data_IF_099100905881
#
_entry.id   IF_099100905881
#
_cell.length_a   1.000
_cell.length_b   1.000
_cell.length_c   1.000
_cell.angle_alpha   90.00
_cell.angle_beta   90.00
_cell.angle_gamma   90.00
#
_symmetry.space_group_name_H-M   'P 1'
#
loop_
_entity.id
_entity.type
_entity.pdbx_description
1 polymer ?
#
# COMPACT_ATOMS: atom_id res chain seq x y z
N UNK A 1 20.87 -61.36 -27.98
CA UNK A 1 20.04 -60.53 -28.31
C UNK A 1 18.50 -60.31 -27.48
N UNK A 2 17.88 -61.40 -27.15
CA UNK A 2 16.65 -61.59 -26.29
C UNK A 2 16.49 -60.71 -25.10
N UNK A 3 17.76 -60.43 -23.96
CA UNK A 3 17.99 -59.17 -23.38
C UNK A 3 18.43 -58.16 -23.73
N UNK A 4 18.37 -57.52 -25.10
CA UNK A 4 18.50 -55.84 -25.36
C UNK A 4 16.97 -55.16 -25.24
N UNK A 5 15.84 -56.10 -25.62
CA UNK A 5 14.29 -55.99 -25.81
C UNK A 5 13.60 -55.31 -24.82
N UNK A 6 14.03 -56.05 -23.55
CA UNK A 6 13.25 -55.78 -22.23
C UNK A 6 14.13 -54.80 -21.32
N UNK A 7 15.63 -54.88 -22.04
CA UNK A 7 16.21 -53.45 -21.08
C UNK A 7 15.41 -52.16 -21.60
N UNK A 8 15.15 -52.41 -22.99
CA UNK A 8 14.87 -50.78 -23.99
C UNK A 8 13.25 -50.69 -23.40
N UNK A 9 11.98 -52.09 -23.34
CA UNK A 9 11.08 -51.54 -22.84
C UNK A 9 11.47 -51.07 -21.31
N UNK A 10 12.26 -51.62 -20.54
CA UNK A 10 12.03 -51.33 -18.87
C UNK A 10 12.49 -49.52 -18.81
N UNK A 11 13.77 -49.28 -19.61
CA UNK A 11 13.92 -47.98 -19.94
C UNK A 11 13.13 -46.66 -20.54
N UNK A 12 11.86 -47.23 -21.38
CA UNK A 12 10.89 -46.82 -21.74
C UNK A 12 9.83 -46.23 -21.07
N UNK A 13 9.39 -47.47 -19.84
CA UNK A 13 8.53 -47.13 -18.74
C UNK A 13 8.82 -46.16 -17.68
N UNK A 14 10.15 -46.19 -17.59
CA UNK A 14 10.80 -45.51 -16.42
C UNK A 14 11.02 -43.66 -17.10
N UNK A 15 10.90 -43.42 -18.31
CA UNK A 15 10.64 -42.05 -19.04
C UNK A 15 9.31 -41.62 -19.19
N UNK A 16 8.05 -43.02 -19.43
CA UNK A 16 7.05 -42.23 -18.66
C UNK A 16 6.70 -42.13 -17.74
N UNK A 17 7.64 -42.39 -16.42
CA UNK A 17 7.45 -42.40 -15.25
C UNK A 17 8.01 -40.64 -14.87
N UNK A 18 8.76 -40.34 -15.88
CA UNK A 18 9.80 -39.37 -16.03
C UNK A 18 8.57 -38.38 -16.64
N UNK A 19 7.52 -38.28 -16.94
CA UNK A 19 6.47 -36.96 -17.12
C UNK A 19 7.30 -35.70 -16.05
N UNK A 20 8.16 -35.47 -15.76
CA UNK A 20 8.70 -34.03 -16.24
C UNK A 20 7.40 -33.40 -15.92
N UNK A 21 7.20 -33.38 -15.05
CA UNK A 21 6.31 -31.79 -14.36
C UNK A 21 6.96 -30.68 -14.52
N UNK A 22 6.92 -30.02 -15.53
CA UNK A 22 7.17 -28.61 -15.99
C UNK A 22 5.55 -28.44 -15.19
N UNK A 23 5.91 -28.17 -14.32
CA UNK A 23 4.70 -26.88 -13.45
C UNK A 23 5.76 -26.04 -14.40
N UNK A 24 4.93 -25.37 -15.09
CA UNK A 24 5.84 -23.71 -15.97
C UNK A 24 5.06 -22.86 -15.00
N UNK A 25 6.36 -21.77 -14.53
CA UNK A 25 5.65 -20.70 -13.67
C UNK A 25 4.30 -20.67 -14.19
N UNK A 26 3.50 -20.34 -12.45
CA UNK A 26 1.97 -20.15 -13.12
C UNK A 26 2.06 -18.34 -13.09
N UNK A 27 1.33 -17.76 -14.19
CA UNK A 27 1.45 -16.45 -14.30
C UNK A 27 -0.29 -15.97 -14.43
N UNK A 28 0.23 -14.44 -13.72
CA UNK A 28 -1.37 -13.99 -14.36
C UNK A 28 -1.68 -13.74 -15.97
N UNK A 29 -2.69 -14.20 -16.20
CA UNK A 29 -3.12 -14.04 -17.82
C UNK A 29 -4.08 -13.28 -17.70
N UNK A 30 -4.89 -12.41 -16.61
CA UNK A 30 -5.67 -11.45 -16.73
C UNK A 30 -6.29 -11.05 -15.56
N UNK A 31 -6.65 -10.11 -14.77
CA UNK A 31 -7.00 -9.44 -13.89
C UNK A 31 -8.21 -8.35 -14.39
N UNK A 32 -9.63 -8.70 -13.68
CA UNK A 32 -10.81 -8.19 -14.22
C UNK A 32 -11.24 -7.22 -12.47
N UNK A 33 -11.63 -5.77 -12.65
CA UNK A 33 -12.11 -5.68 -11.42
C UNK A 33 -13.36 -5.55 -11.72
N UNK A 34 -14.15 -6.22 -10.70
CA UNK A 34 -15.39 -6.27 -11.00
C UNK A 34 -16.09 -5.41 -10.03
N UNK A 35 -16.37 -4.57 -8.86
CA UNK A 35 -16.55 -3.63 -8.33
C UNK A 35 -15.31 -2.74 -7.71
N UNK A 36 -15.80 -1.80 -6.59
CA UNK A 36 -14.73 -1.28 -5.70
C UNK A 36 -14.40 -2.41 -4.51
N UNK A 37 -14.26 -3.22 -4.03
CA UNK A 37 -14.22 -3.81 -3.37
C UNK A 37 -13.18 -5.63 -4.13
N UNK A 38 -13.94 -5.95 -5.45
CA UNK A 38 -13.72 -6.89 -5.60
C UNK A 38 -13.30 -7.33 -6.96
N UNK A 39 -12.19 -8.07 -7.47
CA UNK A 39 -10.81 -8.42 -8.43
C UNK A 39 -11.04 -9.91 -8.94
N UNK A 40 -11.04 -10.10 -10.13
CA UNK A 40 -10.94 -11.58 -10.47
C UNK A 40 -9.46 -11.85 -11.16
N UNK A 41 -8.88 -12.61 -10.46
CA UNK A 41 -7.43 -12.78 -11.16
C UNK A 41 -7.92 -14.61 -12.06
N UNK A 42 -7.68 -14.49 -13.47
CA UNK A 42 -7.21 -15.68 -14.37
C UNK A 42 -5.54 -16.10 -13.99
N UNK A 43 -5.45 -17.31 -13.84
CA UNK A 43 -4.19 -17.76 -13.99
C UNK A 43 -3.79 -18.01 -15.04
N UNK A 44 -3.05 -18.45 -15.56
CA UNK A 44 -2.40 -18.92 -16.86
C UNK A 44 -2.73 -20.54 -17.33
N UNK A 45 -2.66 -21.20 -15.82
CA UNK A 45 -2.79 -22.51 -15.91
C UNK A 45 -3.94 -22.58 -14.40
N UNK A 46 -4.29 -23.93 -14.26
CA UNK A 46 -4.97 -24.10 -13.57
C UNK A 46 -4.30 -24.44 -11.95
N UNK A 47 -4.36 -23.85 -11.30
CA UNK A 47 -3.38 -24.23 -9.92
C UNK A 47 -4.34 -25.33 -8.88
N UNK A 48 -3.83 -26.41 -8.64
CA UNK A 48 -4.61 -27.64 -8.12
C UNK A 48 -4.76 -26.71 -6.59
N UNK A 49 -5.13 -25.83 -5.81
CA UNK A 49 -5.74 -25.06 -5.06
C UNK A 49 -7.25 -25.48 -4.64
N UNK A 50 -7.63 -25.59 -3.64
CA UNK A 50 -8.79 -25.83 -2.78
C UNK A 50 -9.63 -24.94 -3.37
N UNK A 51 -10.53 -25.82 -3.48
CA UNK A 51 -12.53 -24.44 -3.47
C UNK A 51 -12.65 -24.30 -2.52
N UNK A 52 -12.86 -22.97 -2.57
CA UNK A 52 -13.50 -22.17 -1.06
C UNK A 52 -11.72 -20.88 -1.21
N UNK A 53 -11.75 -20.82 0.36
CA UNK A 53 -10.98 -19.70 0.91
C UNK A 53 -9.68 -20.16 0.13
N UNK A 54 -8.30 -19.89 -0.42
CA UNK A 54 -7.59 -19.97 -0.89
C UNK A 54 -6.45 -19.60 0.21
N UNK A 55 -5.50 -20.31 0.86
CA UNK A 55 -4.17 -20.09 2.00
C UNK A 55 -3.09 -19.31 0.71
N UNK A 56 -3.06 -17.66 0.97
CA UNK A 56 -2.33 -17.54 -0.39
C UNK A 56 -1.66 -16.18 0.63
N UNK A 57 -0.49 -15.01 0.53
CA UNK A 57 -0.32 -14.02 0.47
C UNK A 57 -0.04 -13.18 -0.42
N UNK A 58 -0.95 -12.40 -0.56
CA UNK A 58 -1.66 -11.49 -1.88
C UNK A 58 -1.57 -10.14 -1.15
N UNK A 59 -0.41 -8.89 -1.75
CA UNK A 59 -0.99 -7.70 -1.52
C UNK A 59 -1.03 -7.34 -2.83
N UNK A 60 -1.96 -5.74 -2.14
CA UNK A 60 -2.55 -5.05 -3.60
C UNK A 60 -2.23 -3.67 -2.96
N UNK A 61 -1.42 -3.02 -4.18
CA UNK A 61 -0.44 -1.43 -3.92
C UNK A 61 -1.28 -0.65 -4.74
N UNK A 62 -1.76 0.44 -4.29
CA UNK A 62 -2.05 1.58 -5.01
C UNK A 62 -1.17 2.90 -5.16
N UNK A 63 -0.34 2.87 -6.80
CA UNK A 63 0.65 4.16 -6.84
C UNK A 63 0.09 5.62 -6.96
N UNK A 64 0.10 6.36 -5.31
CA UNK A 64 -0.58 7.96 -5.31
C UNK A 64 -0.22 8.37 -6.32
N UNK A 65 -0.34 9.44 -6.56
CA UNK A 65 0.04 10.50 -7.64
C UNK A 65 0.72 11.39 -6.93
N UNK A 66 1.19 12.09 -6.80
CA UNK A 66 2.71 13.00 -6.08
C UNK A 66 2.34 14.14 -7.38
N UNK A 67 1.37 15.22 -6.73
CA UNK A 67 1.80 16.61 -7.95
C UNK A 67 3.15 16.85 -7.46
N UNK A 68 3.89 17.16 -6.13
CA UNK A 68 4.93 17.28 -6.80
C UNK A 68 5.58 17.76 -4.82
N UNK A 69 6.90 17.66 -4.65
CA UNK A 69 7.45 18.05 -3.19
C UNK A 69 8.08 19.34 -3.35
N UNK A 70 8.23 19.89 -2.57
CA UNK A 70 9.02 21.39 -1.99
C UNK A 70 9.98 21.33 -0.90
N UNK A 71 11.18 21.90 -0.94
CA UNK A 71 11.54 21.74 0.37
C UNK A 71 10.99 23.06 1.20
N UNK A 72 10.52 23.19 2.20
CA UNK A 72 9.75 24.08 3.35
C UNK A 72 10.83 25.36 3.14
N UNK A 73 9.85 26.62 3.19
CA UNK A 73 11.07 27.79 3.02
C UNK A 73 11.38 28.02 4.81
N UNK A 74 10.70 27.82 6.07
CA UNK A 74 10.72 27.53 7.16
C UNK A 74 11.95 26.43 7.70
N UNK A 75 12.08 25.23 7.65
CA UNK A 75 12.92 24.51 7.78
C UNK A 75 13.45 23.55 6.80
N UNK A 76 15.03 23.81 6.67
CA UNK A 76 15.80 22.87 5.91
C UNK A 76 15.87 21.55 6.04
N UNK A 77 14.69 20.81 6.96
CA UNK A 77 14.82 19.73 7.07
C UNK A 77 13.65 19.36 6.59
N UNK A 78 12.39 19.96 6.48
CA UNK A 78 10.98 19.49 5.61
C UNK A 78 10.89 19.65 4.62
N UNK A 79 9.97 18.59 3.92
CA UNK A 79 9.76 18.68 2.54
C UNK A 79 8.50 18.60 2.62
N UNK A 80 7.33 19.24 2.16
CA UNK A 80 5.94 18.85 1.48
C UNK A 80 6.00 18.52 0.51
N UNK A 81 4.69 17.66 0.45
CA UNK A 81 4.37 16.54 -0.29
C UNK A 81 3.07 17.04 -0.99
N UNK A 82 2.50 17.44 -1.69
CA UNK A 82 1.21 17.48 -2.88
C UNK A 82 0.58 16.52 -3.14
N UNK A 83 -0.53 15.47 -3.08
CA UNK A 83 -0.91 14.57 -3.16
C UNK A 83 -2.30 14.94 -4.56
N UNK A 84 -2.08 13.85 -5.79
CA UNK A 84 -3.62 14.05 -6.68
C UNK A 84 -4.73 13.68 -6.03
N UNK A 85 -4.39 12.33 -4.99
CA UNK A 85 -5.41 11.77 -4.31
C UNK A 85 -5.49 11.81 -3.20
N UNK A 86 -6.43 11.78 -2.15
CA UNK A 86 -6.66 12.20 -0.82
C UNK A 86 -6.20 10.90 -0.09
N UNK A 87 -5.50 10.93 1.03
CA UNK A 87 -5.30 9.60 1.63
C UNK A 87 -6.72 9.63 1.96
N UNK A 88 -6.82 8.04 2.32
CA UNK A 88 -7.72 7.02 3.09
C UNK A 88 -7.40 6.91 4.22
N UNK A 89 -9.16 7.28 5.12
CA UNK A 89 -8.50 6.30 6.64
C UNK A 89 -8.22 5.16 6.53
N UNK A 90 -7.73 4.50 8.09
CA UNK A 90 -7.16 3.50 8.51
C UNK A 90 -6.56 2.58 7.10
N UNK A 91 -5.59 3.28 6.55
CA UNK A 91 -4.79 2.84 5.20
C UNK A 91 -3.27 2.87 5.63
N UNK A 92 -2.50 1.61 4.98
CA UNK A 92 -1.32 1.64 5.55
C UNK A 92 -0.71 2.28 4.10
N UNK A 93 0.46 3.21 4.30
CA UNK A 93 1.39 3.69 3.54
C UNK A 93 2.38 3.50 3.25
N UNK A 94 3.38 3.47 2.04
CA UNK A 94 5.01 3.75 2.51
C UNK A 94 5.58 4.85 1.34
N UNK A 95 5.92 5.02 1.75
CA UNK A 95 6.50 6.70 1.02
C UNK A 95 8.00 6.20 1.40
N UNK A 96 8.50 6.45 -0.50
CA UNK A 96 9.80 6.20 -1.10
C UNK A 96 10.78 7.25 -0.88
N UNK A 97 11.74 7.40 -1.32
CA UNK A 97 12.20 8.86 -1.93
C UNK A 97 12.69 8.41 -3.15
N UNK A 98 12.65 8.68 -4.18
CA UNK A 98 13.52 8.19 -5.30
C UNK A 98 14.29 9.13 -5.50
N UNK A 99 14.27 10.59 -5.08
CA UNK A 99 15.61 11.13 -5.71
C UNK A 99 15.92 12.30 -4.81
N UNK A 100 16.76 12.97 -4.15
CA UNK A 100 16.81 13.68 -3.08
C UNK A 100 18.03 13.15 -2.26
N UNK A 101 17.10 13.25 -0.68
CA UNK A 101 18.12 12.22 0.21
C UNK A 101 17.37 10.97 0.34
N UNK A 102 18.14 9.89 0.77
CA UNK A 102 17.51 8.45 0.91
C UNK A 102 16.79 8.41 2.00
N UNK A 103 15.89 7.77 2.56
CA UNK A 103 15.02 7.70 3.29
C UNK A 103 13.23 6.94 2.72
N UNK A 104 12.80 6.00 3.55
CA UNK A 104 11.69 5.28 3.56
C UNK A 104 11.02 5.48 5.02
N UNK A 105 9.86 5.37 4.81
CA UNK A 105 8.45 5.45 6.03
C UNK A 105 7.50 4.80 5.76
N UNK A 106 7.18 3.62 6.71
CA UNK A 106 5.46 3.23 6.48
C UNK A 106 5.01 3.52 7.60
N UNK A 107 3.46 4.00 7.50
CA UNK A 107 2.38 4.60 8.06
C UNK A 107 1.40 4.11 7.63
N UNK A 108 0.32 4.00 9.28
CA UNK A 108 -0.89 3.69 8.58
C UNK A 108 -2.08 5.15 9.52
N UNK A 109 -2.63 5.79 8.73
CA UNK A 109 -3.37 7.04 9.09
C UNK A 109 -4.85 6.23 10.10
N UNK A 110 -4.97 6.91 10.82
CA UNK A 110 -5.84 6.87 11.61
C UNK A 110 -7.54 6.76 10.89
N UNK A 111 -8.33 6.81 11.71
CA UNK A 111 -9.67 7.24 10.87
C UNK A 111 -10.21 8.65 10.91
N UNK A 112 -9.96 9.35 11.08
CA UNK A 112 -9.08 10.96 10.65
C UNK A 112 -7.78 11.10 10.17
N UNK A 113 -7.65 11.48 9.36
CA UNK A 113 -6.10 11.85 8.61
C UNK A 113 -5.38 13.08 9.05
N UNK A 114 -6.46 14.00 9.38
CA UNK A 114 -5.88 15.39 9.50
C UNK A 114 -5.10 15.62 10.69
N UNK A 115 -4.08 16.51 10.63
CA UNK A 115 -3.32 15.97 11.85
C UNK A 115 -2.42 14.93 12.28
N UNK A 116 -2.59 14.39 11.65
CA UNK A 116 -1.31 12.71 11.90
C UNK A 116 -0.49 12.83 11.88
N UNK A 117 0.10 12.49 13.30
CA UNK A 117 1.83 12.36 13.25
C UNK A 117 2.61 11.41 13.45
N UNK A 118 3.49 10.48 12.91
CA UNK A 118 4.03 9.89 13.14
C UNK A 118 5.88 9.27 13.15
N UNK A 119 6.43 9.34 14.09
CA UNK A 119 7.99 9.30 14.07
C UNK A 119 8.23 8.54 13.83
N UNK A 120 9.33 8.20 13.31
CA UNK A 120 10.66 6.87 12.51
C UNK A 120 11.16 6.91 14.14
N UNK A 121 10.98 5.90 14.66
CA UNK A 121 11.69 6.09 15.80
C UNK A 121 12.90 4.63 15.44
N UNK A 122 12.83 3.86 14.29
CA UNK A 122 13.77 3.04 14.25
C UNK A 122 14.76 3.08 12.93
N UNK A 123 14.73 4.55 12.64
CA UNK A 123 16.13 4.86 11.79
C UNK A 123 17.25 4.53 12.59
N UNK A 124 18.75 4.69 11.67
CA UNK A 124 19.58 4.83 12.62
C UNK A 124 20.44 5.42 11.37
N UNK A 125 19.64 5.34 9.98
CA UNK A 125 20.59 6.40 8.79
C UNK A 125 20.61 8.25 9.16
N UNK A 126 21.75 8.61 9.02
CA UNK A 126 21.67 9.90 9.45
C UNK A 126 20.48 10.82 8.09
N UNK A 127 19.98 10.37 6.75
CA UNK A 127 19.91 10.84 5.94
C UNK A 127 18.28 10.62 6.08
N UNK A 128 17.99 10.04 6.93
CA UNK A 128 16.48 8.96 6.30
C UNK A 128 15.75 10.70 7.31
N UNK A 129 14.36 10.08 6.96
CA UNK A 129 13.00 10.26 7.40
C UNK A 129 12.92 10.23 9.07
N UNK A 130 12.78 11.64 9.39
CA UNK A 130 12.85 11.45 10.97
C UNK A 130 11.08 11.12 11.39
N UNK A 131 10.58 11.93 10.73
CA UNK A 131 8.95 12.03 11.00
C UNK A 131 8.32 11.78 9.71
N UNK A 132 6.58 12.06 9.27
CA UNK A 132 5.72 12.30 8.96
C UNK A 132 4.89 13.33 9.57
N UNK A 133 3.92 13.92 8.93
CA UNK A 133 2.95 14.77 9.77
C UNK A 133 1.85 14.84 8.30
N UNK A 134 0.85 14.41 8.63
CA UNK A 134 -0.69 14.65 7.89
C UNK A 134 -0.98 15.93 8.04
N UNK A 135 -0.73 17.21 7.01
CA UNK A 135 -1.20 18.20 7.54
C UNK A 135 -2.93 18.41 7.32
N UNK A 136 -3.73 17.93 5.90
CA UNK A 136 -4.66 17.52 5.32
C UNK A 136 -4.69 16.54 4.36
N UNK A 137 -5.93 15.76 3.98
CA UNK A 137 -6.28 14.43 3.24
C UNK A 137 -5.20 15.33 2.12
N UNK A 138 -4.44 15.46 1.56
CA UNK A 138 -3.63 15.88 0.38
C UNK A 138 -2.50 16.17 0.28
N UNK A 139 -2.08 17.03 1.60
CA UNK A 139 -1.08 17.63 2.17
C UNK A 139 -0.21 16.49 2.91
N UNK A 140 1.08 16.28 3.05
CA UNK A 140 1.80 15.48 4.40
C UNK A 140 3.35 16.44 4.32
N UNK A 141 3.93 16.39 5.17
CA UNK A 141 4.76 17.39 5.13
C UNK A 141 5.60 16.14 6.37
N UNK A 142 7.23 16.02 5.04
CA UNK A 142 8.01 14.71 5.74
C UNK A 142 9.21 15.58 6.49
N UNK A 143 9.74 15.43 7.42
CA UNK A 143 10.67 15.77 8.23
C UNK A 143 11.79 14.63 8.33
N UNK A 144 13.03 15.24 7.77
CA UNK A 144 14.80 14.19 7.68
C UNK A 144 15.27 14.68 9.01
N UNK A 145 16.07 13.75 9.47
CA UNK A 145 17.38 13.78 9.98
C UNK A 145 18.11 14.60 10.34
N UNK A 146 18.53 15.22 8.84
CA UNK A 146 19.76 16.24 8.41
C UNK A 146 18.67 17.44 7.59
N UNK A 147 19.76 18.64 7.68
CA UNK A 147 19.00 19.54 6.77
C UNK A 147 19.48 19.20 5.39
N UNK A 148 18.30 19.45 4.71
CA UNK A 148 18.61 18.90 3.30
C UNK A 148 19.07 20.17 2.30
N UNK A 149 19.79 19.93 1.27
CA UNK A 149 20.52 20.77 0.50
C UNK A 149 19.33 21.23 -0.46
N UNK A 150 19.38 22.19 -1.59
CA UNK A 150 18.32 22.93 -2.18
C UNK A 150 18.93 22.04 -3.31
N UNK A 151 17.46 21.32 -4.05
CA UNK A 151 17.27 20.39 -5.20
C UNK A 151 16.25 19.92 -5.43
N UNK A 152 15.78 19.00 -6.48
CA UNK A 152 14.51 18.45 -7.05
C UNK A 152 14.26 17.43 -5.79
N UNK A 153 13.37 17.02 -5.41
CA UNK A 153 12.78 15.60 -4.51
C UNK A 153 11.81 15.13 -5.38
N UNK A 154 12.09 13.81 -5.30
CA UNK A 154 11.44 12.90 -6.09
C UNK A 154 10.60 11.72 -5.23
N UNK A 155 9.30 11.45 -4.83
CA UNK A 155 8.74 10.92 -4.06
C UNK A 155 7.87 9.43 -5.04
N UNK A 156 7.57 8.28 -4.45
CA UNK A 156 6.58 7.09 -4.39
C UNK A 156 6.29 7.09 -3.16
N UNK A 157 4.43 7.20 -3.64
CA UNK A 157 3.83 6.83 -2.43
C UNK A 157 2.92 5.67 -2.92
N UNK A 158 2.77 4.98 -1.69
CA UNK A 158 2.21 3.31 -2.16
C UNK A 158 1.14 3.07 -0.77
N UNK A 159 -0.29 3.01 -1.36
CA UNK A 159 -1.79 3.28 -0.30
C UNK A 159 -1.67 1.41 -0.33
N UNK A 160 -1.80 0.56 0.40
CA UNK A 160 -1.59 -0.78 0.83
C UNK A 160 -3.65 -0.92 0.49
N UNK A 161 -4.16 -1.38 -0.16
CA UNK A 161 -5.49 -2.17 -0.11
C UNK A 161 -5.35 -3.99 0.53
N UNK A 162 -5.51 -3.94 2.05
CA UNK A 162 -5.66 -5.06 2.82
C UNK A 162 -6.37 -6.81 2.00
N UNK A 163 -6.04 -7.00 1.70
CA UNK A 163 -7.03 -8.61 1.04
C UNK A 163 -7.66 -9.11 2.16
N UNK A 164 -9.03 -9.37 1.83
CA UNK A 164 -9.72 -9.57 3.36
C UNK A 164 -9.78 -11.23 2.58
N UNK A 165 -10.20 -11.52 1.40
CA UNK A 165 -10.32 -13.38 1.51
C UNK A 165 -9.75 -13.18 -0.25
N UNK A 166 -9.32 -14.49 -0.36
CA UNK A 166 -8.94 -15.34 -1.58
C UNK A 166 -9.77 -16.54 -1.83
N UNK A 167 -10.36 -16.46 -2.74
CA UNK A 167 -11.59 -17.42 -3.36
C UNK A 167 -11.63 -18.13 -4.30
N UNK A 168 -11.66 -19.42 -4.70
CA UNK A 168 -11.54 -20.31 -5.52
C UNK A 168 -12.92 -20.94 -5.95
N UNK A 169 -13.83 -20.69 -6.72
CA UNK A 169 -15.70 -20.91 -7.33
C UNK A 169 -15.07 -22.64 -7.43
N UNK A 170 -14.05 -22.95 -8.73
CA UNK A 170 -14.69 -24.62 -8.68
C UNK A 170 -13.15 -24.75 -9.02
N UNK A 171 -13.11 -26.27 -8.62
CA UNK A 171 -11.75 -26.99 -8.81
C UNK A 171 -11.03 -26.73 -10.47
N UNK A 172 -12.01 -26.96 -11.35
CA UNK A 172 -11.49 -26.76 -12.48
C UNK A 172 -11.17 -25.47 -13.34
N UNK A 173 -11.53 -24.20 -12.04
CA UNK A 173 -11.64 -22.81 -12.91
C UNK A 173 -9.68 -22.20 -12.50
N UNK A 174 -9.65 -21.98 -13.42
CA UNK A 174 -8.19 -20.91 -13.20
C UNK A 174 -8.46 -19.36 -12.58
N UNK A 175 -9.74 -18.89 -11.95
CA UNK A 175 -10.31 -17.94 -11.63
C UNK A 175 -10.12 -17.70 -9.83
N UNK A 176 -9.35 -17.03 -9.64
CA UNK A 176 -9.29 -16.62 -7.85
C UNK A 176 -10.02 -14.96 -7.90
N UNK A 177 -10.89 -15.42 -6.88
CA UNK A 177 -11.68 -13.99 -6.96
C UNK A 177 -11.18 -13.22 -5.67
N UNK A 178 -10.09 -12.18 -5.17
CA UNK A 178 -10.16 -11.58 -4.88
C UNK A 178 -10.59 -10.31 -3.67
N UNK A 179 -10.97 -10.17 -2.78
CA UNK A 179 -11.54 -8.84 -2.04
C UNK A 179 -10.90 -8.43 -1.37
N UNK A 180 -10.64 -6.92 -0.99
CA UNK A 180 -9.83 -6.24 -0.09
C UNK A 180 -10.78 -4.98 0.39
N UNK A 181 -9.70 -4.50 1.25
CA UNK A 181 -10.36 -3.47 2.04
C UNK A 181 -8.92 -2.35 2.42
N UNK A 182 -9.06 -1.00 2.37
CA UNK A 182 -10.14 -0.25 1.68
C UNK A 182 -10.26 -0.55 0.38
N UNK A 183 -11.76 0.10 0.08
CA UNK A 183 -12.23 -0.42 -1.69
C UNK A 183 -11.15 0.56 -2.85
N UNK A 184 -11.07 0.52 -3.97
CA UNK A 184 -10.69 0.45 -5.10
C UNK A 184 -11.11 2.33 -5.10
N UNK A 185 -10.09 3.21 -5.52
CA UNK A 185 -10.35 4.33 -6.21
C UNK A 185 -10.14 4.31 -7.78
N UNK A 186 -11.09 4.47 -8.27
CA UNK A 186 -11.42 4.52 -9.81
C UNK A 186 -10.62 5.27 -10.59
N UNK A 187 -10.26 4.54 -11.87
CA UNK A 187 -9.33 5.42 -12.59
C UNK A 187 -8.17 5.54 -11.98
N UNK A 188 -7.10 4.45 -11.18
CA UNK A 188 -6.17 4.20 -10.53
C UNK A 188 -5.66 3.28 -11.00
N UNK A 189 -3.96 3.09 -10.79
CA UNK A 189 -2.88 2.54 -11.20
C UNK A 189 -2.67 1.59 -9.95
N UNK A 190 -2.96 -0.29 -9.91
CA UNK A 190 -2.41 -0.61 -8.92
C UNK A 190 -1.28 -1.61 -9.50
N UNK A 191 -1.05 -2.19 -8.15
CA UNK A 191 -0.32 -3.32 -8.47
C UNK A 191 -0.90 -4.68 -7.13
N UNK A 192 -0.72 -5.65 -8.29
CA UNK A 192 -1.16 -7.03 -7.09
C UNK A 192 0.37 -7.70 -7.47
N UNK A 193 0.66 -7.94 -5.61
CA UNK A 193 1.37 -8.95 -5.44
C UNK A 193 1.23 -10.11 -5.06
N UNK A 194 1.80 -11.38 -6.07
CA UNK A 194 1.38 -12.38 -5.25
C UNK A 194 2.61 -13.13 -4.79
N UNK A 195 3.43 -12.99 -2.98
CA UNK A 195 4.10 -13.78 -2.50
C UNK A 195 4.23 -14.95 -2.31
N UNK A 196 3.42 -15.70 -1.54
CA UNK A 196 3.08 -17.28 -1.81
C UNK A 196 1.64 -17.45 -2.05
N UNK A 197 1.82 -18.98 -2.34
CA UNK A 197 0.18 -19.64 -2.61
C UNK A 197 0.32 -21.22 -2.33
N UNK A 198 0.28 -22.07 -1.67
CA UNK A 198 -0.24 -23.14 -1.79
C UNK A 198 -1.32 -24.36 -2.44
N UNK A 199 -0.60 -25.32 -2.84
CA UNK A 199 -1.72 -26.02 -3.51
C UNK A 199 -2.31 -26.97 -2.47
N UNK A 200 -3.41 -27.64 -2.80
CA UNK A 200 -3.84 -28.53 -1.94
C UNK A 200 -2.97 -29.39 -1.08
N UNK A 201 -1.52 -29.62 -1.75
CA UNK A 201 -0.99 -31.01 -1.00
C UNK A 201 0.16 -29.78 -0.22
N UNK A 202 -0.26 -28.72 -0.14
CA UNK A 202 0.68 -27.53 0.91
C UNK A 202 1.90 -27.50 0.25
N UNK A 203 2.59 -27.71 -1.40
CA UNK A 203 3.52 -27.43 -1.93
C UNK A 203 3.35 -26.02 -2.56
N UNK A 204 4.29 -25.09 -2.77
CA UNK A 204 4.02 -23.40 -2.73
C UNK A 204 4.27 -23.88 -4.50
N UNK A 205 3.59 -22.74 -4.95
CA UNK A 205 3.42 -22.61 -6.28
C UNK A 205 4.18 -21.46 -6.44
N UNK A 206 5.30 -21.82 -7.51
CA UNK A 206 5.93 -20.73 -8.38
C UNK A 206 5.53 -19.65 -9.59
N UNK A 207 5.45 -18.28 -9.61
CA UNK A 207 5.11 -17.49 -10.13
C UNK A 207 5.96 -16.94 -10.99
N UNK A 208 5.59 -16.55 -12.25
CA UNK A 208 6.99 -16.15 -12.61
C UNK A 208 7.47 -14.72 -12.75
N UNK A 209 6.67 -13.82 -12.45
CA UNK A 209 7.07 -12.51 -11.74
C UNK A 209 6.53 -12.10 -10.55
N UNK A 210 5.55 -12.68 -9.80
CA UNK A 210 4.70 -12.45 -8.83
C UNK A 210 3.89 -11.16 -8.59
N UNK A 211 4.36 -10.26 -9.74
CA UNK A 211 4.20 -8.95 -9.50
C UNK A 211 3.29 -8.52 -10.75
N UNK A 212 2.25 -7.67 -10.50
CA UNK A 212 0.92 -7.47 -11.94
C UNK A 212 0.65 -6.17 -11.85
N UNK A 213 1.24 -4.93 -12.69
CA UNK A 213 0.05 -4.02 -12.80
C UNK A 213 -1.58 -4.21 -13.32
N UNK A 214 -2.49 -3.81 -12.98
CA UNK A 214 -3.67 -3.07 -13.80
C UNK A 214 -3.95 -1.89 -13.20
N UNK A 215 -5.01 -1.28 -13.76
CA UNK A 215 -5.51 -0.03 -13.70
C UNK A 215 -7.22 -0.38 -13.40
N UNK A 216 -7.70 0.61 -12.96
CA UNK A 216 -9.63 0.34 -12.02
C UNK A 216 -10.01 1.29 -13.14
N UNK A 217 -11.16 0.47 -13.87
CA UNK A 217 -12.20 1.25 -14.43
C UNK A 217 -12.83 2.62 -13.68
N UNK A 218 -13.80 3.73 -14.31
CA UNK A 218 -14.49 4.71 -13.60
C UNK A 218 -15.70 3.74 -12.52
N UNK A 219 -15.39 3.87 -11.78
CA UNK A 219 -16.88 3.50 -10.94
C UNK A 219 -17.64 4.60 -10.76
N UNK A 220 -19.07 3.92 -11.58
CA UNK A 220 -19.92 5.20 -11.24
C UNK A 220 -20.50 5.28 -9.78
N UNK A 221 -20.39 6.37 -9.31
CA UNK A 221 -20.69 6.91 -8.00
C UNK A 221 -22.65 6.68 -7.95
N UNK A 222 -22.87 5.03 -6.95
CA UNK A 222 -24.32 5.27 -6.69
C UNK A 222 -24.88 6.51 -6.65
N UNK A 223 -25.68 6.86 -6.94
CA UNK A 223 -26.26 7.87 -6.38
C UNK A 223 -27.55 7.52 -5.69
N UNK A 224 -27.06 7.26 -4.26
CA UNK A 224 -28.05 7.18 -3.29
C UNK A 224 -28.63 8.66 -3.14
N UNK A 225 -29.95 7.84 -3.77
CA UNK A 225 -31.22 8.89 -3.66
C UNK A 225 -31.26 8.85 -2.39
N UNK A 226 -30.91 9.79 -1.62
CA UNK A 226 -31.42 10.10 -0.32
C UNK A 226 -32.96 10.60 -0.66
N UNK A 227 -33.88 9.04 -0.31
CA UNK A 227 -35.06 9.09 -0.11
C UNK A 227 -35.65 9.71 0.95
N UNK A 228 -35.50 10.33 1.46
CA UNK A 228 -35.78 11.27 2.63
C UNK A 228 -37.02 12.25 2.19
N UNK A 229 -37.47 11.75 1.42
CA UNK A 229 -39.36 12.27 0.75
C UNK A 229 -39.71 12.69 1.86
N UNK A 230 -39.93 13.71 2.75
CA UNK A 230 -40.54 14.56 3.28
C UNK A 230 -42.26 13.96 3.09
N UNK A 231 -42.49 13.51 3.84
CA UNK A 231 -44.04 12.82 4.42
C UNK A 231 -44.74 14.32 4.99
N UNK A 232 -45.38 15.02 3.99
CA UNK A 232 -45.85 16.17 3.90
C UNK A 232 -47.37 15.52 3.95
N UNK A 233 -48.38 15.46 5.22
CA UNK A 233 -49.58 15.20 5.37
C UNK A 233 -50.09 16.55 4.34
N UNK A 234 -51.24 16.12 3.12
CA UNK A 234 -51.56 17.18 2.45
C UNK A 234 -53.37 17.08 3.79
N UNK A 235 -53.50 17.91 4.37
CA UNK A 235 -55.43 18.02 4.56
C UNK A 235 -56.26 18.26 3.59
N UNK A 236 -56.82 17.70 3.05
CA UNK A 236 -57.56 17.54 1.74
C UNK A 236 -58.50 19.00 1.33
N UNK A 237 -58.68 19.42 -0.08
CA UNK A 237 -59.26 19.99 -0.74
C UNK A 237 -60.23 21.29 0.29
N UNK A 238 -60.10 22.49 -0.12
CA UNK A 238 -61.15 23.50 -0.14
C UNK A 238 -60.40 24.64 -0.99
N UNK A 239 -61.32 24.42 -1.96
CA UNK A 239 -60.85 25.78 -3.44
C UNK A 239 -61.27 26.62 -3.11
N UNK A 240 -60.79 28.00 -2.91
CA UNK A 240 -61.04 29.79 -3.45
C UNK A 240 -60.13 29.88 -4.27
N UNK A 241 -60.50 30.14 -5.35
CA UNK A 241 -59.81 31.13 -6.07
C UNK A 241 -59.19 32.59 -5.81
N UNK A 242 -57.89 33.05 -5.43
CA UNK A 242 -57.65 35.07 -5.48
C UNK A 242 -56.40 34.89 -6.06
N UNK A 243 -56.38 35.45 -7.11
CA UNK A 243 -55.39 35.60 -8.21
C UNK A 243 -54.71 37.38 -6.80
N UNK A 244 -53.34 37.44 -6.65
CA UNK A 244 -52.90 38.64 -5.90
C UNK A 244 -51.45 38.68 -7.22
N UNK A 245 -51.43 39.42 -7.49
CA UNK A 245 -49.99 40.09 -8.49
C UNK A 245 -49.13 41.05 -6.65
N UNK A 246 -47.77 40.52 -6.37
CA UNK A 246 -46.90 41.74 -6.05
C UNK A 246 -45.73 41.10 -6.09
N UNK A 247 -45.50 42.03 -7.23
CA UNK A 247 -43.52 42.75 -7.44
C UNK A 247 -43.34 43.12 -5.97
N UNK A 248 -42.04 42.56 -5.61
CA UNK A 248 -40.93 43.05 -4.74
C UNK A 248 -39.79 42.74 -4.88
N UNK A 249 -39.14 44.17 -4.90
CA UNK A 249 -37.40 44.01 -4.88
C UNK A 249 -37.12 43.41 -3.52
N UNK A 250 -36.00 42.77 -3.63
CA UNK A 250 -35.34 42.58 -2.08
C UNK A 250 -33.77 42.94 -2.03
N UNK A 251 -33.53 44.72 -1.79
CA UNK A 251 -32.26 45.10 -1.64
C UNK A 251 -31.09 44.01 -1.30
N UNK A 252 -30.19 44.46 -1.80
CA UNK A 252 -28.65 44.30 -1.04
C UNK A 252 -28.29 44.94 0.34
N UNK A 253 -28.39 44.02 1.10
CA UNK A 253 -27.27 44.53 2.27
C UNK A 253 -26.16 43.88 2.04
N UNK A 254 -25.07 45.01 1.91
CA UNK A 254 -23.92 44.84 2.19
C UNK A 254 -23.62 45.34 3.80
N UNK A 255 -22.71 44.43 4.60
CA UNK A 255 -22.53 44.91 6.19
C UNK A 255 -20.79 44.41 6.11
N UNK A 256 -20.04 46.02 6.28
CA UNK A 256 -19.03 45.84 6.61
C UNK A 256 -18.64 45.96 8.08
N UNK A 257 -17.54 45.04 8.20
CA UNK A 257 -16.43 45.60 9.10
C UNK A 257 -16.71 45.48 10.99
N UNK A 258 -16.37 44.83 11.17
CA UNK A 258 -15.21 44.70 12.76
C UNK A 258 -13.63 44.33 12.62
N UNK A 259 -12.65 44.86 12.58
CA UNK A 259 -11.72 44.82 13.23
C UNK A 259 -11.58 44.93 14.72
N UNK A 260 -11.02 43.82 15.46
CA UNK A 260 -10.75 43.87 16.71
C UNK A 260 -9.57 43.46 16.96
N UNK A 261 -8.32 44.63 16.79
CA UNK A 261 -7.25 43.96 17.41
C UNK A 261 -7.08 43.76 18.99
N UNK A 262 -6.35 42.03 19.43
CA UNK A 262 -6.11 42.41 20.12
C UNK A 262 -4.64 42.39 20.66
N UNK A 263 -4.12 43.31 21.85
CA UNK A 263 -2.93 43.48 21.77
C UNK A 263 -2.61 42.53 23.30
N UNK A 264 -1.86 41.31 23.33
CA UNK A 264 -1.58 40.63 24.31
C UNK A 264 -0.13 41.28 24.69
N UNK A 265 0.30 41.64 25.89
CA UNK A 265 1.14 41.81 26.67
C UNK A 265 2.35 41.13 26.48
N UNK A 266 3.60 41.14 26.82
CA UNK A 266 4.41 40.93 27.50
C UNK A 266 4.42 40.26 28.89
N UNK A 267 4.71 38.84 28.98
CA UNK A 267 4.82 38.46 30.37
C UNK A 267 6.14 38.14 30.14
N UNK A 268 7.28 38.85 31.42
CA UNK A 268 8.48 38.36 31.85
C UNK A 268 8.14 36.96 32.37
N UNK A 269 8.76 35.78 31.68
CA UNK A 269 9.29 34.38 32.31
C UNK A 269 10.71 34.67 33.40
N UNK A 270 10.38 34.42 34.42
CA UNK A 270 11.60 34.05 34.98
C UNK A 270 11.68 32.44 35.19
N UNK A 271 12.86 32.36 34.84
CA UNK A 271 13.07 30.80 34.89
C UNK A 271 14.34 31.00 35.58
N UNK A 272 13.95 30.16 37.16
CA UNK A 272 14.59 30.00 38.03
C UNK A 272 14.26 28.25 38.83
N UNK A 273 14.86 26.85 38.07
CA UNK A 273 15.11 26.28 38.69
C UNK A 273 15.87 25.00 38.06
N UNK A 274 17.67 25.57 38.12
CA UNK A 274 18.76 24.72 37.97
C UNK A 274 18.93 23.72 39.95
N UNK A 275 18.65 22.39 39.69
CA UNK A 275 18.63 22.00 40.46
C UNK A 275 18.34 20.17 41.06
N UNK A 276 19.39 19.60 41.12
CA UNK A 276 19.28 18.32 41.18
C UNK A 276 19.87 17.25 40.61
N UNK A 277 21.29 17.01 40.50
CA UNK A 277 21.10 15.30 39.66
C UNK A 277 20.91 14.39 40.61
N UNK A 278 20.14 13.00 39.45
CA UNK A 278 20.30 12.03 40.64
C UNK A 278 20.90 10.68 39.85
N UNK A 279 22.20 10.64 40.36
CA UNK A 279 22.49 8.81 40.37
C UNK A 279 21.98 8.06 40.74
N UNK A 280 21.22 7.09 40.22
CA UNK A 280 20.79 5.99 40.26
C UNK A 280 19.99 5.41 39.38
N UNK A 281 20.28 3.98 39.01
CA UNK A 281 19.53 2.99 38.44
C UNK A 281 20.43 2.32 37.33
N UNK A 282 21.47 1.66 37.43
CA UNK A 282 22.90 0.83 36.11
C UNK A 282 22.66 -0.63 36.38
N UNK A 283 21.57 -0.96 37.40
CA UNK A 283 21.28 -2.35 37.51
C UNK A 283 19.87 -2.93 36.85
N UNK A 284 19.20 -2.85 36.18
CA UNK A 284 18.01 -3.20 36.22
C UNK A 284 17.79 -3.06 34.06
N UNK A 285 19.03 -3.72 33.63
CA UNK A 285 18.97 -3.61 32.26
C UNK A 285 19.44 -5.17 31.46
N UNK A 286 19.60 -6.05 32.83
CA UNK A 286 20.03 -7.52 32.87
C UNK A 286 19.01 -8.65 32.43
N UNK A 287 17.39 -8.38 32.17
CA UNK A 287 16.70 -9.06 32.63
C UNK A 287 15.80 -9.21 30.98
N UNK A 288 16.03 -8.40 30.12
CA UNK A 288 15.14 -8.64 28.47
C UNK A 288 16.01 -8.97 27.52
N UNK A 289 16.95 -10.24 27.74
CA UNK A 289 17.23 -10.97 26.87
C UNK A 289 16.28 -12.77 27.07
N UNK A 290 15.20 -12.43 26.43
CA UNK A 290 14.36 -14.01 25.51
C UNK A 290 13.44 -13.06 25.08
N UNK A 291 13.38 -12.05 23.68
CA UNK A 291 12.68 -12.22 22.49
C UNK A 291 13.94 -12.08 21.55
N UNK A 292 14.59 -12.98 20.73
CA UNK A 292 14.99 -13.10 19.42
C UNK A 292 14.28 -12.28 18.69
N UNK A 293 14.82 -11.17 17.75
CA UNK A 293 13.89 -10.69 16.50
C UNK A 293 13.59 -11.60 15.33
N UNK A 294 12.52 -12.10 14.93
CA UNK A 294 12.48 -12.79 14.24
C UNK A 294 12.63 -12.25 12.69
N UNK A 295 14.64 -12.68 12.60
CA UNK A 295 15.43 -12.11 11.48
C UNK A 295 14.71 -13.47 10.59
N UNK A 296 14.09 -14.30 10.25
CA UNK A 296 13.92 -15.24 9.31
C UNK A 296 13.75 -14.26 7.77
N UNK A 297 13.61 -14.28 7.57
CA UNK A 297 12.44 -13.75 6.30
C UNK A 297 14.16 -12.72 5.63
N UNK A 298 14.59 -11.37 6.38
CA UNK A 298 16.15 -11.03 5.91
C UNK A 298 17.31 -11.75 5.92
N UNK A 299 17.71 -12.92 6.59
CA UNK A 299 18.08 -14.30 6.28
C UNK A 299 18.62 -14.39 5.22
N UNK A 300 17.20 -15.18 4.97
CA UNK A 300 17.08 -15.75 3.88
C UNK A 300 17.26 -15.19 1.93
N UNK A 301 16.89 -13.61 2.07
CA UNK A 301 16.83 -13.14 1.05
C UNK A 301 18.32 -12.74 0.67
N UNK A 302 19.56 -12.97 1.74
CA UNK A 302 20.70 -12.91 1.73
C UNK A 302 21.43 -13.62 1.12
N UNK A 303 21.06 -15.18 1.97
CA UNK A 303 21.62 -16.32 1.32
C UNK A 303 20.90 -16.58 -0.67
N UNK A 304 19.99 -16.54 -0.41
CA UNK A 304 19.23 -16.53 -2.09
C UNK A 304 20.03 -14.98 -2.90
N UNK A 305 20.49 -14.06 -2.85
CA UNK A 305 21.13 -13.06 -3.44
C UNK A 305 22.57 -13.41 -3.71
N UNK A 306 23.25 -14.33 -2.48
CA UNK A 306 25.03 -14.84 -2.73
C UNK A 306 24.76 -16.13 -3.39
N UNK A 307 23.59 -17.15 -3.43
CA UNK A 307 23.66 -18.29 -4.53
C UNK A 307 23.35 -17.79 -5.98
N UNK A 308 22.52 -16.98 -6.01
CA UNK A 308 22.40 -15.98 -7.61
C UNK A 308 23.79 -15.60 -8.59
N UNK A 309 24.66 -14.49 -7.13
CA UNK A 309 25.51 -14.09 -7.73
C UNK A 309 26.63 -15.18 -7.83
N UNK A 310 26.77 -16.25 -7.34
CA UNK A 310 27.65 -17.41 -7.54
C UNK A 310 27.32 -18.17 -8.92
N UNK A 311 25.85 -18.58 -9.18
CA UNK A 311 25.47 -19.05 -10.08
C UNK A 311 25.87 -18.75 -11.63
N UNK A 312 25.69 -17.32 -11.64
CA UNK A 312 26.12 -16.42 -12.84
C UNK A 312 27.60 -16.14 -12.62
N UNK A 313 28.32 -16.51 -12.03
CA UNK A 313 29.46 -16.10 -11.76
C UNK A 313 30.17 -17.38 -12.73
N UNK A 314 30.10 -18.50 -11.79
CA UNK A 314 29.98 -20.01 -12.16
C UNK A 314 29.49 -20.17 -13.78
N UNK A 315 28.62 -20.10 -14.37
CA UNK A 315 27.98 -19.54 -15.75
C UNK A 315 28.78 -18.99 -17.01
N UNK A 316 29.67 -17.43 -16.43
CA UNK A 316 30.43 -16.73 -17.10
C UNK A 316 31.51 -17.61 -17.07
N UNK A 317 31.91 -17.78 -16.02
CA UNK A 317 32.92 -19.04 -16.10
C UNK A 317 33.25 -20.03 -16.90
N UNK A 318 32.43 -20.72 -17.03
CA UNK A 318 32.41 -21.84 -17.80
C UNK A 318 32.11 -21.25 -19.41
N UNK A 319 31.44 -20.57 -20.00
CA UNK A 319 31.75 -20.06 -20.90
C UNK A 319 32.78 -19.70 -21.38
N UNK A 320 33.87 -18.94 -20.99
CA UNK A 320 35.06 -18.67 -20.81
C UNK A 320 35.70 -19.76 -21.72
N UNK A 321 35.67 -20.75 -20.84
CA UNK A 321 36.48 -22.19 -20.84
C UNK A 321 35.87 -22.88 -22.29
N UNK A 322 35.09 -22.90 -22.96
CA UNK A 322 34.17 -23.21 -23.85
C UNK A 322 35.27 -22.44 -25.13
N UNK A 323 34.99 -21.38 -24.76
CA UNK A 323 35.82 -20.17 -25.80
C UNK A 323 37.12 -20.11 -26.10
N UNK A 324 38.21 -20.74 -25.26
CA UNK A 324 39.69 -21.02 -25.55
C UNK A 324 39.83 -22.60 -25.60
#
# INVERSE_FOLDING_TARGET
MKHLGKILLSLATLFALIQITHSGALGVEKIDVLDENTLSVTLSENPNVKVGNVDAEITVLSDMKIRGAVLSADNAKKIDILLDNPLQANTSYSLLTINGAEGSIDFTTPAGVEGFIQENISSIQSDDIDMIEVIDSRTLTVTYIQDLSEGSYEYKLLAESKVDSIEKAKFDDSFLTIKVTPPFVGEQDYILMIIDMQDVDGKHLEFDTGIYDFTTPAFTASVEVDSTSSGAILPAEQATDTTVVVDDELEVMQVAGTETAEVIEDGEIDLNAAGAESEDNLEEVALAATDTPDTGAATWILVFATLVINSIYYIARRKKMQLA
#
